data_IF_048118980180
#
_entry.id   IF_048118980180
#
_cell.length_a   1.000
_cell.length_b   1.000
_cell.length_c   1.000
_cell.angle_alpha   90.00
_cell.angle_beta   90.00
_cell.angle_gamma   90.00
#
_symmetry.space_group_name_H-M   'P 1'
#
loop_
_entity.id
_entity.type
_entity.pdbx_description
1 polymer ?
#
# COMPACT_ATOMS: atom_id res chain seq x y z
N UNK A 1 23.13 12.77 5.23
CA UNK A 1 22.48 13.19 5.11
C UNK A 1 21.56 12.62 4.41
N UNK A 2 21.27 12.52 4.30
CA UNK A 2 20.71 12.13 3.53
C UNK A 2 19.94 12.20 3.95
N UNK A 3 19.40 12.28 3.14
CA UNK A 3 18.17 12.84 3.30
C UNK A 3 17.47 11.44 3.26
N UNK A 4 16.54 11.65 3.37
CA UNK A 4 15.36 11.02 2.80
C UNK A 4 14.84 11.37 2.24
N UNK A 5 14.77 11.16 0.88
CA UNK A 5 13.68 11.18 -0.24
C UNK A 5 12.53 10.95 -0.41
N UNK A 6 11.69 11.75 -0.83
CA UNK A 6 10.46 11.74 -0.74
C UNK A 6 10.15 9.91 -1.69
N UNK A 7 9.03 9.66 -0.93
CA UNK A 7 8.66 8.15 -1.77
C UNK A 7 8.58 8.61 -3.34
N UNK A 8 9.23 7.49 -4.40
CA UNK A 8 9.28 8.22 -5.45
C UNK A 8 7.56 7.18 -5.94
N UNK A 9 6.90 7.43 -7.32
CA UNK A 9 5.94 6.88 -7.87
C UNK A 9 6.11 5.06 -7.91
N UNK A 10 7.60 4.76 -8.17
CA UNK A 10 7.65 3.37 -8.16
C UNK A 10 7.70 2.94 -7.20
N UNK A 11 7.96 3.23 -6.01
CA UNK A 11 8.16 2.64 -4.50
C UNK A 11 7.15 3.09 -4.12
N UNK A 12 5.92 3.70 -4.24
CA UNK A 12 4.21 3.39 -4.21
C UNK A 12 3.58 2.66 -4.86
N UNK A 13 3.68 2.47 -6.24
CA UNK A 13 3.25 1.47 -6.79
C UNK A 13 3.68 0.26 -6.58
N UNK A 14 4.53 0.05 -6.09
CA UNK A 14 5.89 -1.19 -5.52
C UNK A 14 4.88 -1.78 -4.21
N UNK A 15 4.19 -0.36 -3.18
CA UNK A 15 4.03 -0.83 -2.18
C UNK A 15 2.39 -1.77 -2.09
N UNK A 16 1.93 -1.01 -3.15
CA UNK A 16 0.16 -1.07 -3.52
C UNK A 16 0.10 -2.35 -4.20
N UNK A 17 0.79 -3.18 -4.64
CA UNK A 17 0.87 -4.26 -5.16
C UNK A 17 1.48 -5.34 -3.92
N UNK A 18 2.20 -5.22 -3.02
CA UNK A 18 2.68 -5.98 -1.72
C UNK A 18 1.59 -6.01 -1.00
N UNK A 19 0.95 -4.74 -0.54
CA UNK A 19 -0.17 -4.46 0.43
C UNK A 19 -1.28 -5.25 -0.16
N UNK A 20 -1.23 -5.12 -1.59
CA UNK A 20 -2.75 -5.68 -2.12
C UNK A 20 -2.81 -7.45 -2.06
N UNK A 21 -1.24 -7.69 -2.44
CA UNK A 21 -1.15 -9.24 -2.37
C UNK A 21 -1.29 -9.93 -0.94
N UNK A 22 -0.87 -8.75 -0.03
CA UNK A 22 -0.77 -9.71 1.31
C UNK A 22 -2.04 -9.35 2.08
N UNK A 23 -3.15 -8.34 1.60
CA UNK A 23 -4.67 -8.24 1.96
C UNK A 23 -5.12 -9.42 1.39
N UNK A 24 -5.27 -10.27 -0.11
CA UNK A 24 -5.85 -11.17 -0.56
C UNK A 24 -5.54 -12.45 0.47
N UNK A 25 -4.05 -12.40 0.73
CA UNK A 25 -3.63 -13.90 1.35
C UNK A 25 -4.18 -14.14 3.07
N UNK A 26 -4.59 -12.48 3.38
CA UNK A 26 -4.82 -12.58 4.82
C UNK A 26 -6.75 -12.86 4.63
N UNK A 27 -6.85 -12.61 3.32
CA UNK A 27 -8.29 -12.85 3.28
C UNK A 27 -8.77 -14.34 2.94
N UNK A 28 -7.87 -14.95 2.23
CA UNK A 28 -7.57 -16.29 2.39
C UNK A 28 -7.48 -17.37 3.12
N UNK A 29 -6.58 -16.78 4.51
CA UNK A 29 -6.57 -17.45 5.84
C UNK A 29 -7.19 -17.16 6.42
N UNK A 30 -8.08 -16.73 6.48
CA UNK A 30 -10.00 -15.87 7.14
C UNK A 30 -9.41 -14.65 8.41
N UNK A 31 -8.53 -14.04 7.78
CA UNK A 31 -8.29 -13.04 8.66
C UNK A 31 -8.53 -11.53 7.58
N UNK A 32 -10.07 -11.43 7.85
CA UNK A 32 -10.57 -10.32 7.50
C UNK A 32 -9.86 -9.27 7.82
N UNK A 33 -10.08 -8.81 9.19
CA UNK A 33 -9.67 -7.77 10.05
C UNK A 33 -8.05 -7.38 9.41
N UNK A 34 -7.54 -8.45 9.17
CA UNK A 34 -6.14 -7.68 8.65
C UNK A 34 -5.97 -7.51 7.26
N UNK A 35 -6.77 -8.13 6.57
CA UNK A 35 -7.01 -7.34 5.02
C UNK A 35 -7.48 -6.13 4.89
N UNK A 36 -8.47 -5.46 6.03
CA UNK A 36 -9.03 -4.48 5.87
C UNK A 36 -8.02 -3.68 6.30
N UNK A 37 -7.27 -3.83 7.20
CA UNK A 37 -6.15 -2.95 7.43
C UNK A 37 -5.09 -2.38 6.27
N UNK A 38 -4.88 -3.76 5.64
CA UNK A 38 -3.56 -3.45 4.76
C UNK A 38 -4.49 -2.85 3.24
N UNK A 39 -5.47 -2.83 3.04
CA UNK A 39 -6.75 -2.31 2.73
C UNK A 39 -6.48 -0.53 2.61
N UNK A 40 -6.75 -0.68 3.46
CA UNK A 40 -6.43 1.11 4.12
C UNK A 40 -5.18 1.33 3.49
N UNK A 41 -4.44 1.01 3.93
CA UNK A 41 -3.13 1.41 3.74
C UNK A 41 -2.71 1.60 1.91
N UNK A 42 -3.77 0.80 1.10
CA UNK A 42 -3.67 0.89 0.19
C UNK A 42 -3.84 2.09 -0.70
N UNK A 43 -5.17 2.12 0.39
CA UNK A 43 -6.16 3.31 -0.31
C UNK A 43 -5.65 4.61 -0.19
N UNK A 44 -4.55 4.66 0.85
CA UNK A 44 -4.30 5.97 1.17
C UNK A 44 -2.64 6.02 0.17
N UNK A 45 -2.18 4.77 0.02
CA UNK A 45 -1.11 5.03 -1.33
C UNK A 45 -1.22 5.63 -2.61
N UNK A 46 -3.28 4.97 -3.01
CA UNK A 46 -3.11 5.64 -4.31
C UNK A 46 -3.72 7.11 -3.87
N UNK A 47 -4.33 7.37 -3.00
CA UNK A 47 -4.51 8.50 -2.81
C UNK A 47 -3.30 9.83 -2.92
N UNK A 48 -2.48 8.82 -2.32
CA UNK A 48 -1.21 10.02 -2.96
C UNK A 48 -0.69 10.26 -3.94
N UNK A 49 -0.99 9.11 -4.96
CA UNK A 49 -0.27 9.06 -6.33
C UNK A 49 -1.48 10.01 -6.66
N UNK A 50 -2.64 9.95 -6.90
CA UNK A 50 -3.76 11.07 -7.47
C UNK A 50 -3.48 12.40 -6.55
N UNK A 51 -2.50 12.47 -5.77
CA UNK A 51 -1.86 14.09 -5.67
C UNK A 51 -1.11 14.40 -6.40
N UNK A 52 -0.17 13.58 -7.27
CA UNK A 52 0.69 14.03 -7.57
C UNK A 52 0.16 14.32 -8.81
N UNK A 53 1.13 15.31 -9.35
CA UNK A 53 1.44 16.07 -10.97
C UNK A 53 1.71 14.82 -12.08
#
# INVERSE_FOLDING_TARGET
MPLREPRSINDIRTAIRELSTRAELARKEGRPADAEELEQRVQGYREELADRP
#
